data_IF_507440480944
#
_entry.id   IF_507440480944
#
_cell.length_a   1.000
_cell.length_b   1.000
_cell.length_c   1.000
_cell.angle_alpha   90.00
_cell.angle_beta   90.00
_cell.angle_gamma   90.00
#
_symmetry.space_group_name_H-M   'P 1'
#
loop_
_entity.id
_entity.type
_entity.pdbx_description
1 polymer ?
#
# COMPACT_ATOMS: atom_id res chain seq x y z
N UNK A 1 -19.84 35.84 -5.97
CA UNK A 1 -20.51 34.55 -5.02
C UNK A 1 -19.91 33.57 -6.52
N UNK A 2 -20.17 33.80 -7.80
CA UNK A 2 -20.27 33.01 -8.84
C UNK A 2 -18.18 32.17 -9.03
N UNK A 3 -17.51 33.54 -8.43
CA UNK A 3 -15.97 33.21 -8.64
C UNK A 3 -15.34 31.98 -7.32
N UNK A 4 -16.22 32.30 -6.12
CA UNK A 4 -15.89 31.39 -4.85
C UNK A 4 -16.24 30.33 -5.03
N UNK A 5 -17.56 29.75 -5.70
CA UNK A 5 -17.76 28.46 -6.02
C UNK A 5 -17.26 27.81 -7.34
N UNK A 6 -16.64 28.32 -7.91
CA UNK A 6 -15.96 28.14 -9.23
C UNK A 6 -14.43 27.42 -8.53
N UNK A 7 -13.96 28.27 -7.74
CA UNK A 7 -12.24 28.22 -6.68
C UNK A 7 -13.21 26.45 -6.03
N UNK A 8 -13.83 26.64 -5.15
CA UNK A 8 -14.45 25.33 -4.46
C UNK A 8 -14.75 23.83 -5.09
N UNK A 9 -14.97 24.16 -6.55
CA UNK A 9 -15.61 22.75 -7.20
C UNK A 9 -14.22 22.11 -7.71
N UNK A 10 -13.34 23.60 -8.13
CA UNK A 10 -11.98 23.46 -8.48
C UNK A 10 -11.21 22.62 -7.30
N UNK A 11 -10.85 23.29 -6.49
CA UNK A 11 -10.26 22.45 -5.25
C UNK A 11 -10.91 21.03 -5.08
N UNK A 12 -11.81 20.47 -5.18
CA UNK A 12 -12.91 19.46 -4.58
C UNK A 12 -12.53 18.31 -5.83
N UNK A 13 -12.32 18.75 -6.99
CA UNK A 13 -11.86 18.04 -8.42
C UNK A 13 -10.42 17.71 -7.87
N UNK A 14 -9.77 18.50 -7.60
CA UNK A 14 -7.97 18.38 -7.29
C UNK A 14 -7.82 17.44 -6.45
N UNK A 15 -8.68 17.65 -5.09
CA UNK A 15 -8.73 16.46 -4.49
C UNK A 15 -8.94 15.04 -4.37
N UNK A 16 -9.97 14.77 -5.76
CA UNK A 16 -10.32 13.20 -6.16
C UNK A 16 -9.48 13.28 -6.82
N UNK A 17 -8.66 13.94 -7.79
CA UNK A 17 -7.60 13.55 -8.55
C UNK A 17 -6.60 12.63 -8.00
N UNK A 18 -5.94 14.04 -6.64
CA UNK A 18 -4.61 13.41 -5.74
C UNK A 18 -4.77 12.44 -4.89
N UNK A 19 -5.94 12.13 -4.78
CA UNK A 19 -6.47 10.93 -3.64
C UNK A 19 -6.45 9.51 -4.57
N UNK A 20 -6.57 9.74 -5.82
CA UNK A 20 -6.58 8.55 -7.01
C UNK A 20 -4.98 8.61 -7.24
N UNK A 21 -4.35 9.58 -7.42
CA UNK A 21 -2.61 9.02 -7.61
C UNK A 21 -2.18 8.17 -6.34
N UNK A 22 -2.28 9.17 -5.57
CA UNK A 22 -1.82 8.31 -4.14
C UNK A 22 -2.56 7.31 -3.89
N UNK A 23 -3.33 6.55 -4.67
CA UNK A 23 -3.22 4.91 -4.51
C UNK A 23 -2.48 3.75 -5.06
N UNK A 24 -1.84 4.74 -6.02
CA UNK A 24 -1.12 4.07 -6.41
C UNK A 24 0.16 3.33 -5.96
N UNK A 25 0.65 3.80 -4.83
CA UNK A 25 1.31 2.94 -3.77
C UNK A 25 1.08 1.84 -3.34
N UNK A 26 -0.21 1.85 -3.39
CA UNK A 26 -0.64 0.54 -2.86
C UNK A 26 0.01 -0.63 -3.84
N UNK A 27 0.17 -0.34 -5.49
CA UNK A 27 0.84 -1.40 -5.94
C UNK A 27 2.32 -1.84 -5.47
N UNK A 28 3.18 -1.02 -4.97
CA UNK A 28 4.11 -1.60 -4.61
C UNK A 28 3.73 -2.54 -3.68
N UNK A 29 3.05 -2.64 -2.38
CA UNK A 29 2.97 -3.20 -1.58
C UNK A 29 2.21 -4.37 -1.56
N UNK A 30 1.12 -4.81 -3.03
CA UNK A 30 1.31 -5.78 -3.40
C UNK A 30 2.62 -6.15 -4.09
N UNK A 31 3.23 -5.85 -4.81
CA UNK A 31 4.42 -6.11 -5.44
C UNK A 31 5.44 -6.90 -4.15
N UNK A 32 5.78 -6.10 -3.37
CA UNK A 32 6.58 -6.41 -2.54
C UNK A 32 6.03 -7.85 -1.40
N UNK A 33 5.03 -7.91 -1.00
CA UNK A 33 4.23 -9.48 -0.79
C UNK A 33 4.23 -10.56 -1.49
N UNK A 34 4.01 -10.41 -2.71
CA UNK A 34 4.57 -11.08 -3.73
C UNK A 34 6.35 -11.93 -3.79
N UNK A 35 7.24 -10.85 -4.10
CA UNK A 35 8.39 -11.12 -3.39
C UNK A 35 8.78 -11.57 -2.10
N UNK A 36 8.44 -11.35 -1.46
CA UNK A 36 8.17 -11.68 0.50
C UNK A 36 8.22 -13.35 0.28
N UNK A 37 6.63 -13.34 -0.61
CA UNK A 37 6.42 -15.07 -0.63
C UNK A 37 6.64 -15.84 -1.14
N UNK A 38 7.49 -15.44 -3.04
CA UNK A 38 7.58 -16.40 -3.56
C UNK A 38 9.29 -16.82 -2.88
N UNK A 39 10.48 -15.54 -2.31
CA UNK A 39 11.44 -16.40 -1.63
C UNK A 39 11.38 -17.02 -0.36
N UNK A 40 10.05 -17.37 0.42
CA UNK A 40 9.43 -18.48 1.25
C UNK A 40 9.30 -19.55 0.88
N UNK A 41 8.32 -19.34 -0.55
CA UNK A 41 8.26 -20.60 -0.99
C UNK A 41 9.86 -21.65 -1.64
N UNK A 42 10.50 -20.41 -2.27
CA UNK A 42 11.65 -21.05 -2.64
C UNK A 42 12.57 -21.70 -1.03
N UNK A 43 12.50 -21.12 -0.14
CA UNK A 43 13.75 -21.71 0.47
C UNK A 43 12.80 -22.26 1.63
N UNK A 44 11.22 -22.55 1.49
CA UNK A 44 10.45 -23.63 2.06
C UNK A 44 10.94 -25.28 1.53
N UNK A 45 10.93 -24.91 0.24
CA UNK A 45 11.37 -25.89 -1.32
C UNK A 45 12.22 -26.38 -0.53
N UNK A 46 13.73 -25.84 -0.07
CA UNK A 46 15.09 -26.37 0.00
C UNK A 46 15.11 -26.59 1.28
N UNK A 47 14.85 -26.11 2.14
CA UNK A 47 14.74 -27.05 3.77
C UNK A 47 13.42 -27.11 4.75
N UNK A 48 12.38 -28.05 4.45
CA UNK A 48 11.23 -27.81 5.59
C UNK A 48 11.81 -27.93 7.02
N UNK A 49 12.71 -28.45 7.51
CA UNK A 49 12.87 -28.40 8.90
C UNK A 49 12.88 -27.05 9.50
N UNK A 50 13.52 -25.97 8.62
CA UNK A 50 13.47 -24.60 9.37
C UNK A 50 12.06 -23.50 9.08
N UNK A 51 10.69 -24.20 8.20
CA UNK A 51 10.20 -23.77 7.47
C UNK A 51 9.15 -22.97 8.30
N UNK A 52 8.67 -23.29 9.57
CA UNK A 52 8.51 -22.28 10.49
C UNK A 52 9.04 -21.24 11.23
N UNK A 53 9.97 -21.39 10.88
CA UNK A 53 10.66 -20.10 11.31
C UNK A 53 10.89 -19.00 10.11
N UNK A 54 11.19 -19.58 8.84
CA UNK A 54 10.33 -18.98 7.99
C UNK A 54 9.70 -18.34 7.84
N UNK A 55 8.77 -19.22 8.19
CA UNK A 55 7.05 -18.85 7.91
C UNK A 55 6.48 -17.31 8.83
N UNK A 56 7.41 -17.41 10.10
CA UNK A 56 7.49 -16.11 10.92
C UNK A 56 8.25 -15.19 10.33
N UNK A 57 9.44 -15.31 9.81
CA UNK A 57 10.27 -14.21 8.76
C UNK A 57 9.29 -13.67 7.84
N UNK A 58 8.75 -14.38 6.92
CA UNK A 58 7.63 -14.24 5.60
C UNK A 58 6.65 -13.36 6.48
N UNK A 59 5.83 -13.62 7.25
CA UNK A 59 4.60 -13.35 8.36
C UNK A 59 5.18 -11.44 8.67
N UNK A 60 6.49 -11.35 9.38
CA UNK A 60 6.99 -9.72 9.42
C UNK A 60 7.08 -9.27 8.68
N UNK A 61 7.93 -9.76 7.08
CA UNK A 61 8.09 -8.86 5.95
C UNK A 61 6.48 -8.74 5.35
N UNK A 62 6.12 -9.52 5.62
CA UNK A 62 4.38 -9.20 5.11
C UNK A 62 3.87 -7.82 5.87
N UNK A 63 3.87 -7.69 6.99
CA UNK A 63 3.59 -6.72 7.99
C UNK A 63 4.07 -5.75 7.52
N UNK A 64 5.04 -5.63 7.55
CA UNK A 64 6.10 -4.45 7.26
C UNK A 64 5.69 -4.32 5.59
N UNK A 65 5.34 -5.10 4.61
CA UNK A 65 5.06 -4.72 3.20
C UNK A 65 3.83 -4.04 3.33
N UNK A 66 2.73 -4.36 4.06
CA UNK A 66 1.27 -3.98 4.38
C UNK A 66 1.30 -2.74 5.53
N UNK A 67 2.32 -2.38 5.83
CA UNK A 67 2.23 -1.04 6.69
C UNK A 67 2.61 0.01 6.15
N UNK A 68 3.33 -0.19 4.80
CA UNK A 68 3.39 0.81 3.53
C UNK A 68 2.15 0.87 2.85
N UNK A 69 1.36 -0.02 2.60
CA UNK A 69 0.85 -0.06 1.63
C UNK A 69 -0.86 0.91 2.46
N UNK A 70 -1.01 0.29 3.68
CA UNK A 70 -2.04 0.98 4.51
C UNK A 70 -1.51 2.43 5.07
N UNK A 71 -0.26 2.85 5.09
CA UNK A 71 0.22 4.27 4.73
C UNK A 71 -0.07 5.01 3.73
N UNK A 72 0.01 4.46 2.36
CA UNK A 72 -0.61 5.42 1.49
C UNK A 72 -1.44 5.33 0.83
N UNK A 73 -2.99 4.41 1.54
CA UNK A 73 -4.05 4.70 1.74
C UNK A 73 -4.16 5.46 2.91
N UNK A 74 -3.94 6.07 3.68
CA UNK A 74 -4.12 6.49 4.63
C UNK A 74 -3.71 8.33 4.49
N UNK A 75 -2.66 8.22 3.48
CA UNK A 75 -2.36 9.42 2.60
C UNK A 75 -3.41 10.04 1.73
N UNK A 76 -4.21 8.92 1.12
CA UNK A 76 -5.30 9.21 -0.21
C UNK A 76 -6.74 9.64 0.67
N UNK A 77 -6.55 8.74 1.75
CA UNK A 77 -7.89 9.56 2.65
C UNK A 77 -7.39 10.80 3.40
N UNK A 78 -6.90 11.26 3.78
CA UNK A 78 -6.02 12.31 4.63
C UNK A 78 -6.49 13.29 2.89
N UNK A 79 -5.91 12.99 1.60
CA UNK A 79 -6.39 13.96 1.19
C UNK A 79 -7.73 14.32 0.65
N UNK A 80 -8.79 13.00 0.80
CA UNK A 80 -9.86 13.23 0.20
C UNK A 80 -10.74 13.60 1.03
N UNK A 81 -10.78 13.72 2.88
CA UNK A 81 -11.46 13.79 4.13
C UNK A 81 -10.51 14.51 4.87
N UNK A 82 -9.29 14.86 4.64
CA UNK A 82 -8.87 15.81 5.92
C UNK A 82 -8.64 17.17 4.87
#
# INVERSE_FOLDING_TARGET
MENSVFFASLTTSAKFIGAGLATIGVAGAGMGIGVVFSGYMNAAARNEMIRAELFRYAILGFALTEAMGLLAIMIAFLILYG
#
